data_IF_574080014298
#
_entry.id   IF_574080014298
#
_cell.length_a   1.000
_cell.length_b   1.000
_cell.length_c   1.000
_cell.angle_alpha   90.00
_cell.angle_beta   90.00
_cell.angle_gamma   90.00
#
_symmetry.space_group_name_H-M   'P 1'
#
loop_
_entity.id
_entity.type
_entity.pdbx_description
1 polymer ?
#
# COMPACT_ATOMS: atom_id res chain seq x y z
N UNK A 1 4.27 13.20 -11.91
CA UNK A 1 3.37 13.94 -11.75
C UNK A 1 1.61 13.37 -11.66
N UNK A 2 1.56 12.09 -11.60
CA UNK A 2 0.01 11.71 -11.92
C UNK A 2 -0.61 11.01 -10.91
N UNK A 3 0.32 10.73 -9.40
CA UNK A 3 -0.67 10.00 -8.82
C UNK A 3 -1.45 10.99 -7.84
N UNK A 4 -1.30 12.31 -7.59
CA UNK A 4 -2.14 13.29 -7.12
C UNK A 4 -3.60 12.98 -7.70
N UNK A 5 -3.21 13.66 -8.81
CA UNK A 5 -4.55 13.39 -10.01
C UNK A 5 -5.61 12.22 -9.51
N UNK A 6 -4.72 10.80 -9.79
CA UNK A 6 -5.52 9.38 -9.82
C UNK A 6 -6.03 9.20 -8.21
N UNK A 7 -5.61 9.75 -7.40
CA UNK A 7 -5.94 10.06 -5.80
C UNK A 7 -7.06 10.78 -5.59
N UNK A 8 -7.14 11.94 -6.38
CA UNK A 8 -8.26 13.14 -6.61
C UNK A 8 -9.34 12.43 -6.99
N UNK A 9 -9.15 11.98 -8.46
CA UNK A 9 -10.16 11.40 -8.90
C UNK A 9 -10.71 9.79 -8.74
N UNK A 10 -10.02 9.19 -7.35
CA UNK A 10 -10.41 8.46 -6.76
C UNK A 10 -10.74 6.79 -7.34
N UNK A 11 -10.19 6.98 -8.63
CA UNK A 11 -10.12 5.65 -9.58
C UNK A 11 -9.43 4.47 -8.56
N UNK A 12 -9.76 3.18 -8.96
CA UNK A 12 -9.31 1.88 -9.03
C UNK A 12 -7.70 2.22 -8.36
N UNK A 13 -6.84 2.21 -9.40
CA UNK A 13 -5.45 2.63 -9.45
C UNK A 13 -4.71 4.07 -7.83
N UNK A 14 -5.39 4.77 -7.92
CA UNK A 14 -5.30 6.00 -6.89
C UNK A 14 -6.05 5.31 -5.44
N UNK A 15 -7.17 4.66 -5.47
CA UNK A 15 -7.24 4.06 -3.60
C UNK A 15 -6.48 3.21 -4.12
N UNK A 16 -5.36 2.16 -4.85
CA UNK A 16 -4.50 1.05 -4.31
C UNK A 16 -3.20 2.14 -3.92
N UNK A 17 -2.92 2.98 -4.36
CA UNK A 17 -1.77 3.98 -4.09
C UNK A 17 -1.93 4.73 -3.06
N UNK A 18 -3.50 4.88 -1.91
CA UNK A 18 -3.62 5.53 -1.00
C UNK A 18 -3.39 4.29 0.03
N UNK A 19 -3.75 2.83 -0.44
CA UNK A 19 -3.56 1.85 0.89
C UNK A 19 -2.35 1.48 0.53
N UNK A 20 -1.37 1.45 -0.24
CA UNK A 20 0.03 1.25 -0.22
C UNK A 20 -0.25 -0.23 -0.54
N UNK A 21 -0.91 -0.19 -1.88
CA UNK A 21 -1.05 -1.61 -2.52
C UNK A 21 -0.80 -1.85 -4.20
N UNK A 22 -0.08 -3.02 -4.53
CA UNK A 22 0.38 -2.63 -5.64
C UNK A 22 -1.01 -2.34 -6.87
N UNK A 23 -0.56 -2.07 -8.23
CA UNK A 23 -1.72 -1.46 -9.06
C UNK A 23 -1.87 -2.03 -10.04
N UNK A 24 -0.73 -2.76 -10.56
CA UNK A 24 -0.61 -3.66 -12.11
C UNK A 24 -1.59 -4.62 -11.87
N UNK A 25 -2.94 -4.69 -11.37
CA UNK A 25 -3.80 -6.48 -10.75
C UNK A 25 -2.63 -7.44 -10.52
N UNK A 26 -1.59 -7.20 -9.43
CA UNK A 26 -1.30 -8.06 -8.89
C UNK A 26 -2.05 -8.67 -7.42
N UNK A 27 -1.46 -10.32 -7.39
CA UNK A 27 -1.95 -10.58 -6.07
C UNK A 27 -1.46 -10.04 -4.48
N UNK A 28 -2.72 -9.62 -3.75
CA UNK A 28 -1.83 -9.07 -2.57
C UNK A 28 -1.76 -9.77 -1.21
N UNK A 29 -2.10 -10.95 -1.61
CA UNK A 29 -2.50 -12.27 -0.41
C UNK A 29 -1.06 -12.23 0.38
N UNK A 30 0.08 -12.32 -0.07
CA UNK A 30 0.94 -12.83 -0.06
C UNK A 30 2.14 -12.51 -0.58
N UNK A 31 2.32 -12.11 -1.71
CA UNK A 31 3.78 -11.77 -1.95
C UNK A 31 3.71 -10.27 -2.11
N UNK A 32 3.24 -8.90 -1.67
CA UNK A 32 2.82 -7.65 -1.62
C UNK A 32 3.99 -6.71 -1.20
N UNK A 33 5.09 -7.51 -0.45
CA UNK A 33 5.62 -6.81 0.96
C UNK A 33 6.30 -5.32 0.30
N UNK A 34 6.95 -5.28 -1.04
CA UNK A 34 7.74 -4.27 -1.47
C UNK A 34 6.83 -3.01 -1.44
N UNK A 35 5.86 -3.09 -1.36
CA UNK A 35 4.77 -2.01 -1.53
C UNK A 35 4.01 -1.90 -0.27
N UNK A 36 3.83 -3.21 0.63
CA UNK A 36 2.97 -3.29 1.61
C UNK A 36 4.06 -2.72 2.74
N UNK A 37 4.84 -2.48 2.62
CA UNK A 37 6.28 -2.55 3.69
C UNK A 37 6.39 -4.02 4.72
N UNK A 38 7.04 -3.75 5.71
CA UNK A 38 7.27 -5.09 6.67
C UNK A 38 5.96 -5.30 7.31
N UNK A 39 5.86 -6.44 7.87
CA UNK A 39 4.54 -7.10 8.51
C UNK A 39 4.79 -6.26 9.54
N UNK A 40 3.84 -5.17 10.41
CA UNK A 40 3.50 -4.70 11.64
C UNK A 40 3.24 -5.71 12.75
N UNK A 41 4.11 -5.76 13.73
CA UNK A 41 3.65 -6.49 14.65
C UNK A 41 3.39 -5.96 15.38
N UNK A 42 1.50 -5.78 15.65
CA UNK A 42 1.14 -5.32 16.58
C UNK A 42 1.83 -6.02 17.88
N UNK A 43 2.35 -4.82 18.72
CA UNK A 43 2.82 -5.34 20.52
C UNK A 43 4.18 -5.23 20.63
N UNK A 44 5.34 -4.81 19.51
CA UNK A 44 6.41 -4.31 20.02
C UNK A 44 6.56 -3.06 20.46
N UNK A 45 6.64 -3.24 21.92
CA UNK A 45 7.36 -1.98 22.88
C UNK A 45 8.38 -2.15 22.24
N UNK A 46 9.32 -0.98 21.82
CA UNK A 46 10.75 -0.38 21.45
C UNK A 46 11.17 -0.18 22.67
N UNK A 47 11.66 -1.76 23.32
CA UNK A 47 12.77 -1.61 24.37
C UNK A 47 13.30 -0.41 24.46
N UNK A 48 13.29 0.75 25.16
CA UNK A 48 14.36 1.88 25.33
C UNK A 48 15.43 0.87 26.38
#
# INVERSE_FOLDING_TARGET
LNIKRLKEINCYRGLRHKRGLPVRGQNTKNNARTRKGPKRVSGKKSKK
#
